data_IF_472478315220
#
_entry.id   IF_472478315220
#
_cell.length_a   1.000
_cell.length_b   1.000
_cell.length_c   1.000
_cell.angle_alpha   90.00
_cell.angle_beta   90.00
_cell.angle_gamma   90.00
#
_symmetry.space_group_name_H-M   'P 1'
#
loop_
_entity.id
_entity.type
_entity.pdbx_description
1 polymer ?
#
# COMPACT_ATOMS: atom_id res chain seq x y z
N UNK A 1 -37.39 58.36 -29.24
CA UNK A 1 -38.02 59.39 -27.93
C UNK A 1 -38.66 59.09 -27.76
N UNK A 2 -38.41 59.20 -26.10
CA UNK A 2 -37.53 58.70 -25.11
C UNK A 2 -37.85 58.15 -23.94
N UNK A 3 -36.67 58.42 -22.92
CA UNK A 3 -36.76 58.34 -21.43
C UNK A 3 -38.08 57.44 -20.63
N UNK A 4 -37.81 56.96 -19.48
CA UNK A 4 -37.59 57.59 -18.16
C UNK A 4 -36.05 57.05 -17.31
N UNK A 5 -35.44 57.43 -17.18
CA UNK A 5 -34.20 56.91 -15.97
C UNK A 5 -35.06 57.27 -14.77
N UNK A 6 -35.00 56.25 -13.49
CA UNK A 6 -33.63 56.86 -12.28
C UNK A 6 -33.78 55.40 -11.19
N UNK A 7 -32.95 55.34 -10.76
CA UNK A 7 -32.25 54.91 -9.42
C UNK A 7 -31.92 55.31 -7.73
N UNK A 8 -32.74 54.37 -6.18
CA UNK A 8 -32.40 54.75 -5.38
C UNK A 8 -32.42 52.75 -4.74
N UNK A 9 -32.03 52.67 -3.73
CA UNK A 9 -30.68 53.07 -2.95
C UNK A 9 -29.61 51.90 -2.22
N UNK A 10 -28.49 52.03 -2.46
CA UNK A 10 -28.22 52.64 -1.15
C UNK A 10 -28.18 52.14 0.52
N UNK A 11 -27.09 50.79 0.74
CA UNK A 11 -26.85 50.77 2.19
C UNK A 11 -27.65 49.26 2.72
N UNK A 12 -26.80 48.41 3.25
CA UNK A 12 -26.23 48.38 4.91
C UNK A 12 -25.36 47.71 4.74
N UNK A 13 -23.81 47.86 4.54
CA UNK A 13 -22.77 47.16 5.84
C UNK A 13 -23.39 46.41 7.08
N UNK A 14 -22.89 45.49 6.89
CA UNK A 14 -23.22 44.89 8.79
C UNK A 14 -21.71 44.72 8.92
N UNK A 15 -20.87 45.48 9.58
CA UNK A 15 -18.93 45.47 10.35
C UNK A 15 -19.70 45.07 11.27
N UNK A 16 -19.07 44.01 11.44
CA UNK A 16 -19.95 42.95 13.21
C UNK A 16 -18.12 43.43 13.85
N UNK A 17 -17.95 44.52 14.32
CA UNK A 17 -16.79 44.51 15.16
C UNK A 17 -16.84 45.08 16.66
N UNK A 18 -17.02 44.33 17.59
CA UNK A 18 -16.66 44.55 19.31
C UNK A 18 -16.54 43.29 19.70
N UNK A 19 -15.34 42.89 20.57
CA UNK A 19 -14.68 43.60 21.82
C UNK A 19 -13.38 42.27 22.19
N UNK A 20 -12.24 42.94 22.46
CA UNK A 20 -11.58 42.52 22.90
C UNK A 20 -11.49 42.52 24.50
N UNK A 21 -11.78 41.23 25.20
CA UNK A 21 -11.97 41.09 26.82
C UNK A 21 -10.91 40.54 26.99
N UNK A 22 -9.42 41.66 27.83
CA UNK A 22 -8.42 41.40 28.07
C UNK A 22 -8.40 40.92 29.61
N UNK A 23 -7.58 39.97 29.62
CA UNK A 23 -6.34 39.91 30.84
C UNK A 23 -7.18 39.15 32.13
N UNK A 24 -6.17 37.97 32.53
CA UNK A 24 -5.66 38.09 33.95
C UNK A 24 -4.53 37.21 33.77
N UNK A 25 -3.20 37.87 33.82
CA UNK A 25 -1.33 37.34 33.95
C UNK A 25 -1.68 36.74 35.73
N UNK A 26 -0.95 35.42 35.71
CA UNK A 26 -0.50 34.68 37.28
C UNK A 26 0.41 34.27 36.89
N UNK A 27 1.81 34.59 37.00
CA UNK A 27 3.24 33.85 37.36
C UNK A 27 3.56 34.99 38.09
N UNK A 28 3.76 34.53 39.19
CA UNK A 28 5.07 34.10 39.27
C UNK A 28 6.12 33.26 40.86
N UNK A 29 6.71 32.90 41.37
CA UNK A 29 8.34 32.56 41.25
C UNK A 29 8.57 31.08 41.99
N UNK A 30 10.36 30.98 41.84
CA UNK A 30 10.79 30.49 42.89
C UNK A 30 11.55 29.07 42.13
N UNK A 31 11.96 28.42 41.60
CA UNK A 31 13.91 28.61 42.55
C UNK A 31 13.80 27.15 43.28
N UNK A 32 14.60 25.93 43.25
CA UNK A 32 15.53 25.06 44.09
C UNK A 32 16.20 24.10 43.50
N UNK A 33 17.43 24.63 43.33
CA UNK A 33 18.26 23.25 43.41
C UNK A 33 18.93 23.62 44.23
N UNK A 34 20.31 22.32 44.61
CA UNK A 34 20.58 21.13 44.29
C UNK A 34 20.88 20.28 45.44
N UNK A 35 20.91 19.00 44.82
CA UNK A 35 21.56 17.98 45.94
C UNK A 35 22.52 16.96 45.25
N UNK A 36 23.41 16.73 45.41
CA UNK A 36 24.65 16.40 45.04
C UNK A 36 25.32 14.90 46.16
N UNK A 37 25.30 13.96 45.57
CA UNK A 37 25.69 12.77 46.56
C UNK A 37 26.48 12.07 45.70
N UNK A 38 27.83 11.75 46.03
CA UNK A 38 28.41 10.61 45.11
C UNK A 38 28.95 9.86 46.24
N UNK A 39 29.32 8.23 45.20
CA UNK A 39 30.65 7.67 46.25
C UNK A 39 29.40 6.76 46.84
N UNK A 40 30.17 5.21 46.54
CA UNK A 40 30.86 4.21 46.81
C UNK A 40 31.20 3.34 46.09
N UNK A 41 32.74 2.87 45.45
CA UNK A 41 32.88 1.69 44.69
C UNK A 41 32.95 0.12 45.66
N UNK A 42 32.98 -0.75 44.97
CA UNK A 42 33.18 -2.57 45.70
C UNK A 42 33.33 -3.14 44.05
N UNK A 43 34.39 -3.75 44.10
CA UNK A 43 35.13 -3.95 43.17
C UNK A 43 35.00 -5.75 42.89
N UNK A 44 34.63 -6.65 41.65
CA UNK A 44 35.18 -7.61 41.23
C UNK A 44 34.36 -9.11 42.56
N UNK A 45 34.39 -10.19 41.33
CA UNK A 45 34.48 -11.10 40.32
C UNK A 45 33.26 -11.61 40.45
N UNK A 46 33.32 -12.08 39.04
CA UNK A 46 33.53 -13.37 37.96
C UNK A 46 32.47 -14.18 38.00
N UNK A 47 32.47 -14.92 36.63
CA UNK A 47 32.14 -16.03 35.87
C UNK A 47 30.05 -16.71 36.09
N UNK A 48 29.98 -16.01 34.42
CA UNK A 48 29.66 -17.34 33.46
C UNK A 48 28.15 -17.38 33.15
N UNK A 49 28.49 -18.00 31.95
CA UNK A 49 27.47 -18.66 31.59
C UNK A 49 25.80 -17.93 31.23
N UNK A 50 25.72 -17.84 30.20
CA UNK A 50 24.68 -18.32 28.58
C UNK A 50 23.54 -18.69 28.85
N UNK A 51 22.29 -18.17 29.39
CA UNK A 51 21.16 -18.97 28.91
C UNK A 51 20.05 -17.83 28.49
N UNK A 52 20.14 -18.35 26.99
CA UNK A 52 19.07 -18.45 26.12
C UNK A 52 17.73 -18.48 26.15
N UNK A 53 16.71 -17.91 26.43
CA UNK A 53 15.19 -18.48 26.80
C UNK A 53 14.71 -19.37 26.00
N UNK A 54 14.94 -20.22 26.89
CA UNK A 54 14.28 -21.89 26.61
C UNK A 54 12.84 -22.05 26.17
N UNK A 55 12.34 -22.00 25.25
CA UNK A 55 10.58 -22.25 24.66
C UNK A 55 10.05 -23.01 25.60
N UNK A 56 9.00 -22.13 26.52
CA UNK A 56 8.12 -22.58 27.62
C UNK A 56 7.57 -23.81 26.86
N UNK A 57 8.10 -25.64 27.62
CA UNK A 57 7.10 -26.39 27.02
C UNK A 57 6.55 -26.57 27.97
N UNK A 58 5.12 -26.33 27.18
CA UNK A 58 3.96 -26.82 27.71
C UNK A 58 3.31 -28.56 28.14
N UNK A 59 2.90 -28.12 29.25
CA UNK A 59 2.51 -29.25 30.75
C UNK A 59 1.30 -29.95 29.75
N UNK A 60 1.00 -31.05 29.76
CA UNK A 60 0.05 -31.92 29.46
C UNK A 60 -1.40 -31.66 30.12
N UNK A 61 -1.41 -30.67 30.54
CA UNK A 61 -2.60 -30.22 30.48
C UNK A 61 -3.16 -28.69 29.85
N UNK A 62 -2.27 -28.34 29.27
CA UNK A 62 -3.05 -27.64 28.09
C UNK A 62 -3.67 -28.22 27.26
N UNK A 63 -4.71 -27.40 26.71
CA UNK A 63 -5.89 -28.04 25.55
C UNK A 63 -4.91 -27.91 23.94
N UNK A 64 -5.37 -28.49 23.87
CA UNK A 64 -4.51 -29.03 22.31
C UNK A 64 -5.49 -28.05 21.01
N UNK A 65 -4.87 -27.30 20.00
CA UNK A 65 -5.61 -26.89 19.33
C UNK A 65 -6.56 -27.57 18.20
N UNK A 66 -6.54 -28.44 18.29
CA UNK A 66 -7.52 -29.62 18.17
C UNK A 66 -8.99 -29.44 19.05
N UNK A 67 -8.30 -29.62 20.22
CA UNK A 67 -9.60 -29.80 21.42
C UNK A 67 -10.21 -27.83 21.24
N UNK A 68 -9.21 -27.05 21.11
CA UNK A 68 -9.57 -25.29 21.22
C UNK A 68 -10.42 -25.37 20.21
N UNK A 69 -10.68 -25.68 19.13
CA UNK A 69 -11.86 -25.97 17.80
C UNK A 69 -12.75 -27.04 18.08
N UNK A 70 -13.02 -27.85 19.30
CA UNK A 70 -13.34 -29.16 19.69
C UNK A 70 -13.51 -30.29 18.06
N UNK A 71 -12.48 -30.57 17.52
CA UNK A 71 -12.21 -31.44 16.64
C UNK A 71 -10.84 -32.71 16.87
N UNK A 72 -11.36 -33.41 15.93
CA UNK A 72 -10.21 -34.48 15.91
C UNK A 72 -8.87 -34.23 15.32
N UNK A 73 -8.13 -34.82 15.01
CA UNK A 73 -6.58 -34.53 14.45
C UNK A 73 -6.85 -35.37 13.33
N UNK A 74 -8.06 -35.93 12.56
CA UNK A 74 -8.40 -36.16 11.09
C UNK A 74 -9.27 -35.33 10.35
N UNK A 75 -9.36 -34.31 11.41
CA UNK A 75 -10.78 -33.39 10.81
C UNK A 75 -9.64 -32.82 8.92
N UNK A 76 -11.17 -32.63 8.33
CA UNK A 76 -10.42 -32.03 7.08
C UNK A 76 -10.65 -30.61 7.13
N UNK A 77 -9.88 -30.04 5.91
CA UNK A 77 -9.63 -28.46 6.13
C UNK A 77 -11.30 -27.95 5.87
N UNK A 78 -12.32 -28.51 5.62
CA UNK A 78 -13.88 -28.11 5.58
C UNK A 78 -14.16 -27.89 6.83
N UNK A 79 -14.01 -29.17 7.55
CA UNK A 79 -14.59 -29.61 9.60
C UNK A 79 -13.72 -27.97 9.79
N UNK A 80 -12.26 -27.76 10.00
CA UNK A 80 -11.77 -26.96 10.41
C UNK A 80 -12.45 -25.57 10.19
N UNK A 81 -12.75 -25.52 8.98
CA UNK A 81 -13.31 -23.80 8.59
C UNK A 81 -14.88 -23.79 9.21
N UNK A 82 -15.43 -24.85 9.44
CA UNK A 82 -16.85 -24.70 10.03
C UNK A 82 -16.82 -24.97 11.56
N UNK A 83 -16.07 -25.74 12.09
CA UNK A 83 -15.61 -25.51 13.85
C UNK A 83 -15.02 -24.20 13.69
N UNK A 84 -14.41 -23.62 13.46
CA UNK A 84 -13.72 -22.13 13.72
C UNK A 84 -14.78 -21.22 13.35
N UNK A 85 -15.85 -21.12 12.81
CA UNK A 85 -16.79 -20.53 12.98
C UNK A 85 -17.97 -20.54 13.70
N UNK A 86 -18.23 -21.63 14.48
CA UNK A 86 -18.57 -22.19 15.37
C UNK A 86 -17.91 -21.70 16.84
N UNK A 87 -16.99 -21.49 16.85
CA UNK A 87 -16.18 -21.54 18.12
C UNK A 87 -16.09 -19.90 17.66
N UNK A 88 -15.72 -19.10 16.98
CA UNK A 88 -15.70 -17.81 16.84
C UNK A 88 -17.04 -17.18 17.38
N UNK A 89 -17.88 -17.32 17.22
CA UNK A 89 -19.66 -17.25 17.52
C UNK A 89 -19.47 -17.41 18.66
N UNK A 90 -19.17 -18.58 19.48
CA UNK A 90 -19.33 -18.79 20.96
C UNK A 90 -18.62 -17.73 21.53
N UNK A 91 -17.34 -17.64 21.45
CA UNK A 91 -16.29 -16.64 22.02
C UNK A 91 -16.15 -14.86 21.78
N UNK A 92 -16.82 -14.92 20.45
CA UNK A 92 -17.61 -13.26 20.86
C UNK A 92 -18.07 -13.12 22.00
N UNK A 93 -17.53 -11.34 22.39
CA UNK A 93 -17.79 -10.89 23.30
C UNK A 93 -19.51 -10.18 23.39
N UNK A 94 -20.13 -10.17 22.11
CA UNK A 94 -21.63 -9.85 22.45
C UNK A 94 -22.19 -11.09 22.95
N UNK A 95 -21.46 -12.28 22.78
CA UNK A 95 -22.30 -13.12 23.21
C UNK A 95 -21.66 -14.12 24.09
N UNK A 96 -21.10 -12.98 25.39
CA UNK A 96 -20.49 -13.34 26.67
C UNK A 96 -19.34 -13.87 26.80
N UNK A 97 -18.47 -13.90 25.51
CA UNK A 97 -16.76 -14.51 25.46
C UNK A 97 -15.98 -13.39 25.98
N UNK A 98 -14.97 -13.75 26.39
CA UNK A 98 -13.88 -13.27 26.37
C UNK A 98 -12.44 -12.95 25.55
N UNK A 99 -12.11 -11.79 25.77
CA UNK A 99 -11.01 -11.67 24.65
C UNK A 99 -9.68 -13.00 24.52
N UNK A 100 -9.48 -13.47 25.65
CA UNK A 100 -8.62 -14.56 25.19
C UNK A 100 -9.27 -15.74 24.73
N UNK A 101 -10.32 -16.11 25.00
CA UNK A 101 -10.75 -17.21 24.66
C UNK A 101 -10.89 -17.09 22.51
N UNK A 102 -11.06 -15.93 22.44
CA UNK A 102 -11.51 -15.70 21.01
C UNK A 102 -9.77 -15.57 20.46
N UNK A 103 -8.99 -15.13 21.39
CA UNK A 103 -7.46 -15.14 20.48
C UNK A 103 -6.95 -17.01 20.63
N UNK A 104 -7.47 -17.55 21.38
CA UNK A 104 -7.21 -19.03 21.54
C UNK A 104 -8.35 -19.69 20.06
N UNK A 105 -9.21 -19.24 19.83
CA UNK A 105 -9.89 -19.94 18.91
C UNK A 105 -9.69 -19.32 17.47
N UNK A 106 -8.72 -17.79 17.50
CA UNK A 106 -7.95 -17.50 15.87
C UNK A 106 -6.56 -18.24 15.80
N UNK A 107 -5.87 -18.52 16.99
CA UNK A 107 -4.72 -18.72 16.83
C UNK A 107 -4.26 -20.51 16.06
N UNK A 108 -5.66 -20.90 16.81
CA UNK A 108 -5.85 -22.36 16.50
C UNK A 108 -6.41 -22.44 15.11
N UNK A 109 -6.84 -22.27 14.51
CA UNK A 109 -7.52 -21.56 13.37
C UNK A 109 -5.78 -20.99 12.66
N UNK A 110 -5.70 -20.28 12.58
CA UNK A 110 -4.10 -19.98 11.89
C UNK A 110 -3.06 -21.10 12.05
N UNK A 111 -3.24 -22.12 12.76
CA UNK A 111 -2.24 -23.04 12.62
C UNK A 111 -2.85 -24.25 11.83
N UNK A 112 -4.26 -24.64 12.57
CA UNK A 112 -4.71 -25.88 11.90
C UNK A 112 -4.74 -25.60 10.14
N UNK A 113 -5.91 -24.02 9.79
CA UNK A 113 -5.81 -23.76 8.52
C UNK A 113 -4.89 -23.92 7.09
N UNK A 114 -3.97 -23.93 7.26
CA UNK A 114 -2.63 -23.79 6.49
C UNK A 114 -1.83 -25.24 6.60
N UNK A 115 -2.09 -26.48 5.41
CA UNK A 115 -1.82 -27.81 5.51
C UNK A 115 -0.04 -27.95 5.65
N UNK A 116 0.49 -26.76 5.60
CA UNK A 116 2.20 -26.55 5.89
C UNK A 116 2.48 -26.51 7.66
N UNK A 117 1.87 -25.32 8.45
CA UNK A 117 1.52 -25.13 9.66
C UNK A 117 0.93 -26.35 10.34
N UNK A 118 0.06 -26.98 9.62
CA UNK A 118 -0.89 -27.96 10.48
C UNK A 118 0.01 -29.66 10.22
N UNK A 119 0.64 -29.82 9.16
CA UNK A 119 2.18 -30.56 9.51
C UNK A 119 3.10 -30.52 10.47
N UNK A 120 3.40 -29.28 10.38
CA UNK A 120 4.81 -28.60 11.31
C UNK A 120 4.49 -29.15 12.87
N UNK A 121 2.69 -28.62 12.79
CA UNK A 121 2.44 -28.95 14.26
C UNK A 121 1.87 -30.17 14.82
N UNK A 122 1.34 -31.10 13.93
CA UNK A 122 1.11 -32.41 13.88
C UNK A 122 2.70 -33.05 14.24
N UNK A 123 3.72 -32.96 13.25
CA UNK A 123 4.84 -33.23 13.72
C UNK A 123 5.42 -33.18 15.25
N UNK A 124 5.32 -31.72 15.75
CA UNK A 124 5.78 -31.47 16.96
C UNK A 124 4.99 -31.80 17.96
N UNK A 125 3.77 -31.98 17.91
CA UNK A 125 2.85 -32.52 19.30
C UNK A 125 1.28 -33.85 19.14
N UNK A 126 1.84 -34.24 17.57
CA UNK A 126 1.27 -35.67 17.69
C UNK A 126 2.24 -36.72 18.20
N UNK A 127 2.34 -36.98 19.62
CA UNK A 127 1.75 -38.15 19.95
C UNK A 127 1.21 -38.95 20.77
N UNK A 128 -0.10 -39.74 20.17
CA UNK A 128 -0.59 -40.80 20.21
C UNK A 128 -1.98 -40.23 19.70
N UNK A 129 -2.23 -41.11 18.25
CA UNK A 129 -3.20 -42.15 17.96
C UNK A 129 -3.06 -42.82 17.58
N UNK A 130 -2.70 -44.41 17.18
CA UNK A 130 -2.00 -44.94 16.06
C UNK A 130 -2.90 -45.52 15.25
N UNK A 131 -2.93 -45.87 14.07
CA UNK A 131 -3.50 -46.68 12.60
C UNK A 131 -3.95 -45.81 11.70
N UNK A 132 -3.26 -46.04 10.53
CA UNK A 132 -2.41 -47.49 10.16
C UNK A 132 -2.34 -47.54 8.02
N UNK A 133 -0.72 -47.45 8.13
CA UNK A 133 -0.70 -47.98 6.53
C UNK A 133 -0.86 -49.45 5.82
N UNK A 134 -1.67 -48.87 4.83
CA UNK A 134 -1.01 -49.44 3.96
C UNK A 134 -1.32 -48.90 2.45
N UNK A 135 -0.60 -49.43 1.10
CA UNK A 135 0.55 -50.65 1.18
C UNK A 135 0.46 -50.58 -0.40
N UNK A 136 1.77 -50.85 -0.95
CA UNK A 136 1.88 -51.10 -2.35
C UNK A 136 1.02 -52.21 -2.94
N UNK A 137 0.87 -52.03 -4.01
CA UNK A 137 0.60 -53.45 -4.64
C UNK A 137 0.60 -52.89 -6.42
N UNK A 138 1.59 -53.48 -6.82
CA UNK A 138 1.51 -53.40 -8.53
C UNK A 138 0.53 -54.00 -9.65
N UNK A 139 0.22 -53.68 -10.94
CA UNK A 139 -0.63 -54.30 -11.61
C UNK A 139 -0.26 -53.77 -13.30
N UNK A 140 0.39 -54.47 -14.38
CA UNK A 140 0.47 -54.08 -15.43
C UNK A 140 -0.30 -54.79 -16.21
N UNK A 141 -0.24 -54.03 -17.27
CA UNK A 141 -1.22 -54.51 -18.53
C UNK A 141 -1.54 -53.68 -19.50
N UNK A 142 -0.85 -53.41 -20.79
CA UNK A 142 -1.17 -53.18 -21.96
C UNK A 142 -2.02 -52.52 -22.42
N UNK A 143 -1.90 -51.69 -23.69
CA UNK A 143 -2.42 -51.57 -25.09
C UNK A 143 -2.69 -50.57 -25.80
N UNK A 144 -2.09 -49.46 -26.51
CA UNK A 144 -1.99 -49.02 -27.38
C UNK A 144 -3.45 -47.89 -28.43
N UNK A 145 -2.89 -47.12 -29.17
CA UNK A 145 -2.77 -46.11 -28.93
C UNK A 145 -3.78 -45.05 -30.14
N UNK A 146 -3.22 -43.56 -29.91
CA UNK A 146 -3.81 -42.03 -30.39
C UNK A 146 -4.69 -41.43 -30.26
N UNK A 147 -3.87 -40.01 -29.74
CA UNK A 147 -4.55 -38.66 -30.11
C UNK A 147 -3.58 -37.69 -29.33
N UNK A 148 -3.25 -37.10 -30.72
CA UNK A 148 -2.52 -35.67 -30.76
C UNK A 148 -3.25 -34.77 -29.32
N UNK A 149 -2.36 -34.42 -28.38
CA UNK A 149 -3.47 -33.74 -27.57
C UNK A 149 -2.28 -32.58 -27.53
N UNK A 150 -1.86 -31.44 -27.78
CA UNK A 150 -1.59 -30.18 -27.52
C UNK A 150 -1.18 -30.17 -25.77
N UNK A 151 0.47 -29.99 -25.40
CA UNK A 151 0.43 -29.88 -24.28
C UNK A 151 0.40 -28.76 -23.83
N UNK A 152 -1.08 -28.16 -23.74
CA UNK A 152 -1.67 -26.94 -22.42
C UNK A 152 -0.24 -27.74 -20.99
N UNK A 153 0.98 -26.80 -21.26
CA UNK A 153 1.37 -26.76 -19.71
C UNK A 153 0.30 -25.83 -19.03
N UNK A 154 0.20 -26.34 -18.28
CA UNK A 154 -1.11 -25.67 -16.60
C UNK A 154 0.40 -25.12 -16.04
N UNK A 155 -0.08 -23.43 -16.52
CA UNK A 155 0.76 -22.54 -15.96
C UNK A 155 0.72 -22.48 -14.29
N UNK A 156 1.49 -22.37 -13.55
CA UNK A 156 0.88 -22.47 -12.21
C UNK A 156 0.04 -22.05 -12.09
N UNK A 157 -0.97 -22.06 -10.95
CA UNK A 157 -2.35 -21.69 -10.70
C UNK A 157 -2.09 -20.18 -10.54
N UNK A 158 -1.82 -19.38 -10.86
CA UNK A 158 -1.40 -18.09 -9.88
C UNK A 158 -2.33 -17.32 -8.45
N UNK A 159 -2.37 -17.88 -7.68
CA UNK A 159 -2.69 -17.01 -6.27
C UNK A 159 -2.72 -15.44 -7.04
N UNK A 160 -3.92 -14.78 -6.78
CA UNK A 160 -3.71 -13.47 -6.88
C UNK A 160 -2.71 -12.90 -5.42
N UNK A 161 -1.94 -12.41 -6.48
CA UNK A 161 -0.41 -12.02 -5.34
C UNK A 161 -0.69 -11.06 -3.99
N UNK A 162 -1.00 -12.17 -3.32
CA UNK A 162 -1.53 -10.51 -1.85
C UNK A 162 -0.38 -9.35 -1.52
N UNK A 163 -1.07 -8.84 -1.89
CA UNK A 163 -0.50 -7.36 -1.39
C UNK A 163 -0.21 -6.81 0.02
N UNK A 164 -0.83 -7.68 0.73
CA UNK A 164 -0.41 -7.89 1.90
C UNK A 164 0.69 -8.12 3.04
N UNK A 165 1.56 -9.25 2.01
CA UNK A 165 2.52 -9.99 2.70
C UNK A 165 3.83 -8.88 2.93
N UNK A 166 4.48 -9.39 3.81
CA UNK A 166 5.39 -8.79 4.07
C UNK A 166 6.31 -7.87 3.00
N UNK A 167 7.15 -7.33 2.88
CA UNK A 167 8.08 -6.71 1.69
C UNK A 167 9.41 -7.72 1.53
N UNK A 168 9.92 -7.93 0.60
CA UNK A 168 11.28 -8.71 0.46
C UNK A 168 12.23 -7.41 -0.44
N UNK A 169 12.96 -7.40 0.25
CA UNK A 169 14.07 -6.60 -0.57
C UNK A 169 14.64 -7.14 -1.60
N UNK A 170 15.23 -6.40 -2.78
CA UNK A 170 16.11 -7.46 -3.59
C UNK A 170 16.94 -6.21 -4.12
N UNK A 171 18.50 -6.80 -3.95
CA UNK A 171 18.96 -7.10 -3.36
C UNK A 171 18.94 -7.16 -1.73
N UNK A 172 19.16 -8.71 -0.76
CA UNK A 172 18.68 -8.98 -0.05
C UNK A 172 19.68 -7.94 1.17
N UNK A 173 19.42 -7.60 2.32
CA UNK A 173 20.43 -6.61 3.29
C UNK A 173 21.75 -7.86 4.01
N UNK A 174 22.28 -7.88 3.05
CA UNK A 174 23.55 -8.76 3.76
C UNK A 174 24.88 -8.18 4.15
N UNK A 175 25.54 -8.16 4.85
CA UNK A 175 26.58 -7.61 5.56
C UNK A 175 27.74 -7.98 4.94
N UNK A 176 27.94 -8.59 3.82
CA UNK A 176 28.89 -9.08 2.38
C UNK A 176 28.61 -8.14 1.37
N UNK A 177 27.32 -7.63 0.97
CA UNK A 177 26.99 -6.98 -0.19
C UNK A 177 26.30 -5.66 0.57
N UNK A 178 27.48 -4.32 0.73
CA UNK A 178 26.51 -3.30 1.30
C UNK A 178 25.39 -2.16 0.59
N UNK A 179 24.05 -2.52 1.09
CA UNK A 179 23.02 -2.07 0.65
C UNK A 179 23.08 -0.70 -0.58
N UNK A 180 22.84 -0.68 -1.42
CA UNK A 180 22.43 0.98 -2.17
C UNK A 180 21.69 2.26 -1.31
N UNK A 181 20.67 1.64 -0.24
CA UNK A 181 20.33 2.74 0.32
C UNK A 181 20.08 2.00 1.87
N UNK A 182 20.62 2.37 2.86
CA UNK A 182 20.46 2.09 4.40
C UNK A 182 18.60 1.46 4.45
N UNK A 183 19.22 0.57 5.09
CA UNK A 183 17.59 -0.07 5.50
C UNK A 183 16.66 0.57 6.18
N UNK A 184 16.91 1.75 6.71
CA UNK A 184 15.83 2.45 7.11
C UNK A 184 15.21 3.37 6.13
N UNK A 185 15.77 3.72 5.52
CA UNK A 185 15.13 4.79 4.36
C UNK A 185 14.55 3.48 3.11
N UNK A 186 14.90 2.68 2.94
CA UNK A 186 14.63 1.47 1.96
C UNK A 186 13.01 0.88 2.90
N UNK A 187 12.68 1.08 4.69
CA UNK A 187 11.68 0.79 5.02
C UNK A 187 11.00 1.45 4.59
N UNK A 188 11.25 2.82 5.04
CA UNK A 188 9.93 4.05 4.56
C UNK A 188 9.26 3.34 3.28
N UNK A 189 8.11 3.94 3.23
CA UNK A 189 7.01 3.46 2.31
C UNK A 189 6.95 4.91 1.49
N UNK A 190 7.11 5.96 1.92
CA UNK A 190 6.71 7.03 1.22
C UNK A 190 8.50 7.81 1.05
N UNK A 191 8.73 8.60 0.18
CA UNK A 191 10.11 9.34 -0.19
C UNK A 191 9.59 10.64 -0.47
N UNK A 192 10.21 11.27 -0.60
CA UNK A 192 10.53 13.01 -1.23
C UNK A 192 9.27 13.60 -0.83
N UNK A 193 8.71 15.20 -1.28
CA UNK A 193 7.63 15.62 -1.24
C UNK A 193 7.06 16.47 -2.75
N UNK A 194 5.92 16.57 -2.33
CA UNK A 194 4.99 17.44 -3.29
C UNK A 194 5.87 19.16 -3.88
N UNK A 195 6.41 19.27 -5.13
CA UNK A 195 7.04 20.41 -5.58
C UNK A 195 5.92 21.26 -4.80
N UNK A 196 6.51 22.63 -3.45
CA UNK A 196 5.79 23.60 -3.59
C UNK A 196 5.74 24.94 -4.53
N UNK A 197 4.95 25.35 -4.86
CA UNK A 197 4.95 26.16 -5.92
C UNK A 197 5.87 27.78 -5.19
N UNK A 198 6.50 28.32 -6.02
CA UNK A 198 7.20 29.60 -5.72
C UNK A 198 6.45 30.43 -5.20
N UNK A 199 6.64 31.70 -4.66
CA UNK A 199 5.94 32.43 -3.90
C UNK A 199 4.99 33.50 -4.86
N UNK A 200 5.28 33.42 -6.52
CA UNK A 200 4.66 33.88 -7.46
C UNK A 200 3.76 33.11 -8.18
N UNK A 201 4.06 31.81 -7.70
CA UNK A 201 3.32 31.18 -8.61
C UNK A 201 1.97 30.01 -7.63
N UNK A 202 1.84 30.92 -6.20
CA UNK A 202 0.45 30.68 -5.27
C UNK A 202 -0.30 30.93 -5.99
N UNK A 203 -0.46 31.20 -7.03
CA UNK A 203 -2.14 31.77 -7.61
C UNK A 203 -1.68 31.39 -9.17
N UNK A 204 -2.83 30.82 -9.57
CA UNK A 204 -3.09 30.12 -10.44
C UNK A 204 -2.76 28.17 -11.13
N UNK A 205 -3.00 27.88 -12.19
CA UNK A 205 -2.47 26.50 -11.99
C UNK A 205 -1.81 25.60 -11.60
N UNK A 206 -0.30 26.26 -10.66
CA UNK A 206 0.39 25.73 -9.97
C UNK A 206 0.13 25.48 -9.02
N UNK A 207 -0.66 26.31 -7.80
CA UNK A 207 -1.39 26.20 -6.62
C UNK A 207 -2.11 24.77 -6.81
N UNK A 208 -2.97 24.63 -7.92
CA UNK A 208 -3.85 23.88 -8.35
C UNK A 208 -3.10 21.82 -8.29
N UNK A 209 -1.90 22.12 -9.12
CA UNK A 209 -1.15 21.20 -8.69
C UNK A 209 -0.75 20.49 -7.81
N UNK A 210 -0.14 21.84 -7.08
CA UNK A 210 0.43 21.47 -5.33
C UNK A 210 -0.52 20.55 -4.63
N UNK A 211 -1.73 21.13 -4.38
CA UNK A 211 -2.72 20.87 -3.47
C UNK A 211 -3.54 19.52 -3.97
N UNK A 212 -3.40 19.12 -5.56
CA UNK A 212 -3.87 17.96 -6.40
C UNK A 212 -2.78 16.87 -5.97
N UNK A 213 -1.67 17.04 -5.84
CA UNK A 213 -0.33 16.33 -5.54
C UNK A 213 -0.40 15.97 -4.03
N UNK A 214 -1.16 16.53 -3.02
CA UNK A 214 -0.82 16.59 -1.36
C UNK A 214 -2.27 15.62 -1.43
N UNK A 215 -3.55 15.77 -2.05
CA UNK A 215 -4.91 14.93 -2.27
C UNK A 215 -4.18 13.26 -2.79
N UNK A 216 -3.55 13.09 -3.75
CA UNK A 216 -3.08 11.71 -3.88
C UNK A 216 -2.14 11.26 -3.40
N UNK A 217 -1.17 12.34 -2.32
CA UNK A 217 -0.04 11.53 -1.62
C UNK A 217 -1.55 10.56 -0.10
N UNK A 218 -2.05 11.44 0.32
CA UNK A 218 -2.64 10.92 1.55
C UNK A 218 -3.76 10.63 1.11
N UNK A 219 -4.69 10.35 0.03
CA UNK A 219 -5.18 8.93 -0.39
C UNK A 219 -4.31 7.68 -0.55
N UNK A 220 -2.75 7.91 -1.57
CA UNK A 220 -2.50 6.67 -1.37
C UNK A 220 -1.83 5.73 -0.44
N UNK A 221 -1.51 7.02 0.64
CA UNK A 221 -0.59 6.67 1.82
C UNK A 221 -1.87 5.85 2.96
N UNK A 222 -2.96 6.39 2.85
CA UNK A 222 -4.59 5.45 3.64
C UNK A 222 -4.93 5.11 2.49
N UNK A 223 -5.17 4.57 1.72
CA UNK A 223 -6.18 3.51 0.75
C UNK A 223 -5.53 2.63 0.39
N UNK A 224 -4.16 2.60 0.40
CA UNK A 224 -3.08 1.35 -0.16
C UNK A 224 -1.63 1.28 0.10
N UNK A 225 -1.03 1.87 0.15
CA UNK A 225 -0.02 1.48 1.36
C UNK A 225 -0.27 1.30 2.52
N UNK A 226 -1.46 1.05 3.09
CA UNK A 226 -1.79 0.13 4.80
C UNK A 226 -1.88 -1.17 3.96
N UNK A 227 -2.37 -1.37 3.24
CA UNK A 227 -2.34 -3.00 2.68
C UNK A 227 -1.46 -3.25 1.56
N UNK A 228 -0.22 -2.44 1.62
CA UNK A 228 0.67 -2.60 0.63
C UNK A 228 2.02 -2.67 1.18
N UNK A 229 2.29 -3.44 1.94
CA UNK A 229 3.70 -2.75 2.61
C UNK A 229 4.69 -3.14 1.51
N UNK A 230 4.75 -3.27 0.63
CA UNK A 230 5.81 -3.52 -0.21
C UNK A 230 5.71 -2.21 -1.14
N UNK A 231 4.67 -1.37 -1.16
CA UNK A 231 4.42 -0.27 -1.83
C UNK A 231 5.55 0.64 -1.55
N UNK A 232 6.05 1.57 -2.46
CA UNK A 232 7.14 2.24 -2.22
C UNK A 232 6.91 3.99 -3.00
N UNK A 233 6.03 4.76 -2.60
CA UNK A 233 6.05 6.73 -2.71
C UNK A 233 6.72 6.87 -2.40
N UNK A 234 7.06 7.77 -4.35
CA UNK A 234 8.35 8.34 -4.02
C UNK A 234 7.40 9.59 -4.99
N UNK A 235 7.73 11.08 -3.88
CA UNK A 235 6.92 12.40 -4.68
C UNK A 235 8.18 13.15 -4.93
N UNK A 236 7.62 13.79 -6.03
CA UNK A 236 8.42 15.20 -6.71
C UNK A 236 9.61 14.84 -7.28
N UNK A 237 9.74 14.11 -8.44
CA UNK A 237 10.81 13.66 -8.74
C UNK A 237 11.01 14.56 -10.29
N UNK A 238 12.26 14.65 -10.13
CA UNK A 238 13.10 15.82 -11.33
C UNK A 238 14.14 14.73 -12.19
N UNK A 239 13.27 14.47 -13.70
CA UNK A 239 14.44 12.79 -13.90
C UNK A 239 14.65 14.03 -15.32
N UNK A 240 15.63 14.29 -16.37
CA UNK A 240 16.20 14.11 -17.43
C UNK A 240 15.10 13.61 -18.72
N UNK A 241 14.62 14.05 -19.15
CA UNK A 241 13.82 13.87 -20.71
C UNK A 241 14.79 12.82 -21.40
N UNK A 242 14.35 11.88 -21.64
CA UNK A 242 15.13 11.02 -22.79
C UNK A 242 14.44 10.96 -24.39
N UNK A 243 13.06 12.03 -23.94
CA UNK A 243 12.91 12.21 -25.23
C UNK A 243 13.56 13.29 -26.16
N UNK A 244 12.83 13.52 -27.23
CA UNK A 244 13.23 14.41 -28.24
C UNK A 244 13.41 15.70 -27.78
N UNK A 245 12.59 16.21 -27.48
CA UNK A 245 12.38 17.52 -26.57
C UNK A 245 13.46 17.97 -25.59
N UNK A 246 14.44 17.15 -25.14
CA UNK A 246 14.64 17.36 -23.83
C UNK A 246 14.81 17.81 -23.02
N UNK A 247 15.74 18.91 -21.79
CA UNK A 247 15.64 19.28 -20.65
C UNK A 247 15.41 18.11 -19.67
N UNK A 248 14.04 18.52 -18.62
CA UNK A 248 13.78 18.10 -17.36
C UNK A 248 12.43 18.06 -17.32
N UNK A 249 11.99 16.51 -16.59
CA UNK A 249 10.46 16.28 -16.74
C UNK A 249 10.26 16.79 -14.84
N UNK A 250 9.34 16.70 -14.65
CA UNK A 250 8.92 17.00 -13.61
C UNK A 250 7.86 15.93 -12.90
N UNK A 251 7.81 15.46 -12.42
CA UNK A 251 6.95 14.02 -12.22
C UNK A 251 6.49 13.89 -10.25
N UNK A 252 5.03 13.87 -10.45
CA UNK A 252 4.60 14.06 -9.31
C UNK A 252 4.50 12.92 -7.98
N UNK A 253 4.37 12.45 -8.69
CA UNK A 253 4.35 10.71 -7.83
C UNK A 253 4.93 9.53 -8.46
N UNK A 254 5.78 8.88 -8.25
CA UNK A 254 5.88 7.34 -9.17
C UNK A 254 5.63 6.18 -7.67
N UNK A 255 5.01 5.57 -7.83
CA UNK A 255 4.59 3.92 -7.17
C UNK A 255 5.25 3.17 -7.38
N UNK A 256 6.15 2.43 -6.63
CA UNK A 256 6.84 1.50 -7.24
C UNK A 256 5.93 0.09 -6.31
N UNK A 257 6.44 -1.40 -6.84
CA UNK A 257 6.05 -2.01 -6.07
C UNK A 257 5.94 -3.40 -7.28
N UNK A 258 7.36 -4.70 -6.80
CA UNK A 258 7.19 -5.97 -7.35
C UNK A 258 8.25 -5.22 -8.71
N UNK A 259 7.94 -5.62 -9.77
CA UNK A 259 8.42 -5.13 -11.21
C UNK A 259 7.60 -4.40 -12.30
N UNK A 260 6.75 -3.67 -10.98
CA UNK A 260 5.30 -2.81 -11.83
C UNK A 260 5.47 -1.49 -11.32
N UNK A 261 5.47 -0.23 -11.93
CA UNK A 261 5.98 0.88 -11.64
C UNK A 261 4.67 2.14 -12.03
N UNK A 262 3.71 2.71 -11.36
CA UNK A 262 2.99 3.57 -11.43
C UNK A 262 3.63 5.32 -11.67
N UNK A 263 3.44 6.05 -12.58
CA UNK A 263 3.93 7.10 -12.95
C UNK A 263 2.54 8.14 -12.57
N UNK A 264 2.39 8.89 -11.38
CA UNK A 264 1.46 9.48 -11.29
C UNK A 264 1.63 11.37 -11.66
N UNK A 265 0.23 11.76 -12.18
CA UNK A 265 0.29 12.79 -12.63
C UNK A 265 -1.32 13.37 -11.31
N UNK A 266 -1.00 14.38 -11.16
CA UNK A 266 -1.89 14.76 -10.47
C UNK A 266 -2.80 16.85 -11.00
N UNK A 267 -3.82 16.62 -11.11
CA UNK A 267 -4.78 17.69 -11.35
C UNK A 267 -5.79 18.17 -10.47
N UNK A 268 -6.16 19.56 -10.09
CA UNK A 268 -7.11 19.90 -9.57
C UNK A 268 -8.12 20.05 -10.65
N UNK A 269 -9.01 19.42 -10.52
CA UNK A 269 -10.57 19.49 -12.16
C UNK A 269 -11.68 20.56 -11.80
N UNK A 270 -12.18 21.34 -12.12
CA UNK A 270 -13.24 21.83 -12.63
C UNK A 270 -14.28 21.10 -12.72
N UNK A 271 -15.53 21.38 -11.95
CA UNK A 271 -16.65 20.29 -11.54
C UNK A 271 -17.10 20.22 -13.54
N UNK A 272 -17.74 19.01 -13.52
CA UNK A 272 -18.19 18.59 -14.80
C UNK A 272 -17.55 17.63 -15.69
N UNK A 273 -17.92 17.02 -16.92
CA UNK A 273 -16.93 15.95 -17.75
C UNK A 273 -16.22 16.07 -18.39
N UNK A 274 -15.20 15.23 -18.27
CA UNK A 274 -14.04 15.29 -19.18
C UNK A 274 -14.31 14.21 -20.10
N UNK A 275 -13.32 14.34 -21.05
CA UNK A 275 -13.19 12.93 -22.40
C UNK A 275 -11.79 12.81 -22.40
N UNK A 276 -11.73 11.64 -22.14
CA UNK A 276 -10.24 11.43 -22.76
C UNK A 276 -9.80 10.54 -24.25
N UNK A 277 -9.45 11.00 -25.23
CA UNK A 277 -9.24 10.23 -26.28
C UNK A 277 -8.11 9.67 -26.38
N UNK A 278 -7.81 8.90 -25.52
CA UNK A 278 -6.17 8.39 -25.55
C UNK A 278 -4.69 9.44 -25.90
N UNK A 279 -5.16 10.44 -26.23
CA UNK A 279 -3.87 11.28 -26.35
C UNK A 279 -3.70 12.88 -24.90
N UNK A 280 -4.90 13.08 -25.95
CA UNK A 280 -5.52 14.26 -25.10
C UNK A 280 -6.84 14.33 -24.46
N UNK A 281 -6.75 15.05 -23.21
CA UNK A 281 -7.67 15.24 -21.78
C UNK A 281 -8.59 16.55 -22.27
N UNK A 282 -9.87 16.63 -22.72
CA UNK A 282 -10.23 17.34 -23.08
C UNK A 282 -11.45 17.78 -21.90
N UNK A 283 -11.94 19.58 -21.65
CA UNK A 283 -12.78 19.57 -21.00
C UNK A 283 -14.15 20.60 -21.72
N UNK A 284 -14.92 20.16 -21.67
CA UNK A 284 -16.37 21.51 -22.80
C UNK A 284 -15.22 21.90 -23.81
N UNK A 285 -14.81 20.64 -24.63
CA UNK A 285 -14.86 20.89 -25.78
C UNK A 285 -12.64 21.54 -26.10
N UNK A 286 -12.26 21.56 -24.87
CA UNK A 286 -11.15 22.18 -24.74
C UNK A 286 -9.93 21.36 -23.97
N UNK A 287 -8.61 21.67 -24.33
CA UNK A 287 -7.73 20.78 -24.45
C UNK A 287 -6.84 21.53 -22.67
N UNK A 288 -6.94 19.93 -21.69
CA UNK A 288 -6.64 20.40 -20.27
C UNK A 288 -5.27 20.14 -20.42
N UNK A 289 -4.35 20.90 -20.40
CA UNK A 289 -3.01 20.78 -20.44
C UNK A 289 -2.49 19.65 -19.66
N UNK A 290 -2.01 18.88 -20.38
CA UNK A 290 -1.63 17.26 -19.39
C UNK A 290 -0.37 17.76 -19.27
N UNK A 291 0.16 17.39 -18.20
CA UNK A 291 1.33 16.80 -17.55
C UNK A 291 2.20 16.09 -18.73
N UNK A 292 3.80 16.32 -18.61
CA UNK A 292 4.01 15.54 -19.83
C UNK A 292 4.39 14.21 -19.44
N UNK A 293 3.08 13.38 -18.49
CA UNK A 293 3.17 12.40 -18.18
C UNK A 293 3.44 11.07 -19.29
N UNK A 294 3.30 11.41 -20.50
CA UNK A 294 3.45 10.21 -21.53
C UNK A 294 4.97 10.67 -21.69
N UNK A 295 5.60 11.16 -21.60
CA UNK A 295 7.50 11.52 -21.53
C UNK A 295 7.63 11.18 -20.54
N UNK A 296 7.33 11.59 -19.17
CA UNK A 296 7.77 10.62 -18.11
C UNK A 296 8.17 8.92 -18.19
N UNK A 297 6.61 8.27 -18.09
CA UNK A 297 6.46 7.02 -18.76
C UNK A 297 7.44 6.75 -19.62
N UNK A 298 7.36 7.07 -20.29
CA UNK A 298 8.58 6.53 -21.70
C UNK A 298 10.23 6.62 -21.23
N UNK A 299 10.48 7.98 -20.47
CA UNK A 299 11.61 8.09 -19.89
C UNK A 299 12.08 6.70 -18.85
N UNK A 300 11.02 6.70 -17.71
CA UNK A 300 11.16 5.59 -16.58
C UNK A 300 10.64 4.40 -17.61
N UNK A 301 10.52 4.07 -18.06
CA UNK A 301 10.26 2.66 -18.87
C UNK A 301 11.41 2.20 -19.82
N UNK A 302 12.37 3.23 -20.33
CA UNK A 302 13.69 3.39 -20.87
C UNK A 302 14.94 3.21 -20.05
N UNK A 303 14.46 3.78 -18.88
CA UNK A 303 15.67 3.63 -17.17
C UNK A 303 15.25 2.47 -17.08
N UNK A 304 14.20 1.82 -16.77
CA UNK A 304 14.50 0.89 -15.78
C UNK A 304 13.17 -0.41 -16.69
N UNK A 305 14.20 -1.31 -17.57
CA UNK A 305 13.61 -2.12 -18.68
C UNK A 305 12.96 -2.89 -18.04
N UNK A 306 13.27 -3.48 -16.94
CA UNK A 306 12.50 -4.64 -16.22
C UNK A 306 11.29 -4.70 -15.04
N UNK A 307 10.90 -3.13 -15.44
CA UNK A 307 9.62 -2.77 -14.72
C UNK A 307 8.96 -2.28 -16.16
N UNK A 308 7.35 -3.28 -15.60
CA UNK A 308 6.28 -2.47 -16.72
C UNK A 308 5.82 -1.18 -15.66
N UNK A 309 6.24 -0.17 -16.32
CA UNK A 309 5.60 1.12 -16.19
C UNK A 309 4.83 1.68 -16.93
N UNK A 310 3.66 2.45 -16.31
CA UNK A 310 1.89 2.55 -16.58
C UNK A 310 2.05 4.10 -15.93
N UNK A 311 0.92 4.81 -16.87
CA UNK A 311 0.98 6.38 -16.33
C UNK A 311 -0.55 6.58 -15.68
N UNK A 312 -0.75 7.24 -14.58
CA UNK A 312 -2.16 8.17 -14.41
C UNK A 312 -2.07 9.02 -14.22
N UNK A 313 -3.28 10.04 -14.70
CA UNK A 313 -3.43 11.26 -14.58
C UNK A 313 -4.69 11.19 -13.67
N UNK A 314 -4.70 11.50 -12.82
CA UNK A 314 -5.78 11.99 -11.32
C UNK A 314 -6.51 12.99 -11.24
N UNK A 315 -7.41 12.77 -11.51
CA UNK A 315 -8.24 14.48 -11.58
C UNK A 315 -9.17 14.33 -10.03
N UNK A 316 -8.49 15.56 -9.41
CA UNK A 316 -9.57 15.68 -7.81
C UNK A 316 -10.71 16.71 -7.92
N UNK A 317 -11.69 16.52 -7.58
CA UNK A 317 -12.66 17.42 -7.24
C UNK A 317 -12.68 18.79 -6.08
N UNK A 318 -12.89 19.61 -6.46
CA UNK A 318 -12.80 20.64 -5.05
C UNK A 318 -13.18 20.29 -4.12
N UNK A 319 -14.46 19.38 -4.33
CA UNK A 319 -15.27 18.97 -3.34
C UNK A 319 -15.00 17.65 -2.91
N UNK A 320 -13.90 17.32 -2.79
CA UNK A 320 -13.50 15.84 -2.14
C UNK A 320 -13.94 14.51 -2.77
N UNK A 321 -14.96 14.55 -3.45
CA UNK A 321 -16.14 13.16 -4.33
C UNK A 321 -14.75 12.43 -4.61
N UNK A 322 -14.50 10.93 -4.43
CA UNK A 322 -13.73 10.59 -4.73
C UNK A 322 -14.07 9.95 -6.36
N UNK A 323 -15.68 10.25 -6.47
CA UNK A 323 -16.14 8.86 -7.99
C UNK A 323 -16.24 10.54 -9.16
N UNK A 324 -15.71 11.78 -8.64
CA UNK A 324 -15.88 12.93 -9.62
C UNK A 324 -14.44 13.59 -9.77
N UNK A 325 -13.71 13.99 -10.93
CA UNK A 325 -15.11 14.07 -11.73
C UNK A 325 -14.98 12.82 -12.65
N UNK A 326 -16.32 12.94 -13.51
CA UNK A 326 -16.48 11.86 -14.58
C UNK A 326 -15.46 11.88 -15.67
N UNK A 327 -14.96 10.62 -16.39
CA UNK A 327 -14.25 10.48 -17.31
C UNK A 327 -14.81 9.76 -18.64
N UNK A 328 -15.59 10.06 -19.58
CA UNK A 328 -15.76 9.70 -20.79
C UNK A 328 -14.67 9.28 -21.54
N UNK A 329 -14.73 7.98 -21.91
CA UNK A 329 -13.87 7.45 -22.58
C UNK A 329 -14.70 6.67 -24.09
N UNK A 330 -14.17 7.22 -24.90
CA UNK A 330 -15.20 6.67 -26.52
C UNK A 330 -15.11 5.26 -26.94
N UNK A 331 -16.09 4.58 -27.13
CA UNK A 331 -15.49 2.87 -27.43
C UNK A 331 -14.80 2.37 -27.66
N UNK A 332 -13.96 2.82 -28.81
CA UNK A 332 -13.07 2.66 -29.02
C UNK A 332 -11.91 2.43 -27.90
N UNK A 333 -11.72 2.90 -26.77
CA UNK A 333 -10.92 3.41 -25.66
C UNK A 333 -11.31 2.55 -24.61
N UNK A 334 -11.52 1.33 -25.01
CA UNK A 334 -12.05 0.82 -23.84
C UNK A 334 -10.83 1.18 -22.78
N UNK A 335 -12.00 1.39 -21.25
CA UNK A 335 -10.96 1.47 -20.21
C UNK A 335 -10.18 0.44 -19.56
N UNK A 336 -10.54 -0.62 -20.08
CA UNK A 336 -9.59 -2.31 -19.83
C UNK A 336 -8.36 -2.45 -20.59
N UNK A 337 -8.50 -1.77 -21.57
CA UNK A 337 -7.24 -1.69 -22.72
C UNK A 337 -5.51 -1.30 -22.13
N UNK A 338 -4.92 -2.27 -22.07
CA UNK A 338 -3.57 -1.76 -21.72
C UNK A 338 -3.23 -0.48 -22.54
N UNK A 339 -3.36 0.61 -22.27
CA UNK A 339 -3.40 2.40 -22.62
C UNK A 339 -1.69 2.62 -21.75
N UNK A 340 -0.53 2.64 -22.29
CA UNK A 340 0.15 3.33 -21.32
C UNK A 340 -0.05 4.36 -20.27
N UNK A 341 -0.79 5.67 -21.04
CA UNK A 341 -1.20 6.27 -19.74
C UNK A 341 -2.87 6.13 -19.59
N UNK A 342 -3.48 6.13 -18.49
CA UNK A 342 -4.60 5.85 -18.31
C UNK A 342 -5.26 7.45 -17.67
N UNK A 343 -6.74 7.87 -17.04
CA UNK A 343 -7.31 9.47 -16.47
C UNK A 343 -7.94 8.36 -15.54
N UNK A 344 -8.35 9.31 -14.26
CA UNK A 344 -9.22 8.75 -13.26
C UNK A 344 -9.23 9.44 -12.22
N UNK A 345 -10.59 9.61 -11.91
CA UNK A 345 -10.98 9.96 -10.75
C UNK A 345 -10.24 9.51 -9.14
N UNK A 346 -10.24 9.94 -8.05
CA UNK A 346 -9.58 9.25 -6.84
C UNK A 346 -9.80 7.48 -6.79
N UNK A 347 -11.12 7.32 -6.85
CA UNK A 347 -11.92 5.96 -6.57
C UNK A 347 -11.47 5.21 -7.77
N UNK A 348 -11.23 5.56 -8.68
CA UNK A 348 -11.28 4.92 -9.84
C UNK A 348 -9.62 4.30 -9.75
N UNK A 349 -8.98 5.15 -9.57
CA UNK A 349 -7.07 5.27 -9.44
C UNK A 349 -6.71 4.64 -8.67
N UNK A 350 -7.45 3.90 -7.30
CA UNK A 350 -7.24 3.03 -6.44
C UNK A 350 -7.59 1.40 -6.58
N UNK A 351 -9.11 1.60 -7.35
CA UNK A 351 -9.60 0.42 -8.13
C UNK A 351 -8.01 0.06 -9.07
N UNK A 352 -7.79 0.45 -10.00
CA UNK A 352 -6.80 0.62 -11.13
C UNK A 352 -5.20 0.08 -10.24
N UNK A 353 -5.22 0.63 -9.49
CA UNK A 353 -3.61 1.16 -9.07
C UNK A 353 -3.43 -0.83 -8.34
N UNK A 354 -4.83 -1.19 -7.35
CA UNK A 354 -4.74 -2.26 -6.94
C UNK A 354 -4.60 -3.32 -8.09
N UNK A 355 -5.72 -3.58 -8.56
CA UNK A 355 -5.38 -4.52 -10.02
C UNK A 355 -4.46 -4.59 -10.75
N UNK A 356 -3.23 -3.20 -11.20
CA UNK A 356 -2.39 -3.33 -11.75
C UNK A 356 -0.70 -3.97 -10.58
N UNK A 357 -0.82 -3.23 -9.48
CA UNK A 357 -0.01 -4.41 -8.84
C UNK A 357 -0.02 -5.46 -8.49
N UNK A 358 -1.85 -6.16 -8.24
CA UNK A 358 -1.92 -7.75 -7.89
C UNK A 358 -1.64 -8.80 -9.02
N UNK A 359 -1.65 -7.99 -10.71
CA UNK A 359 -1.13 -8.42 -11.30
C UNK A 359 0.06 -8.94 -11.71
N UNK A 360 1.11 -8.32 -11.11
CA UNK A 360 2.28 -7.92 -11.42
C UNK A 360 2.96 -8.89 -11.15
N UNK A 361 4.71 -9.62 -11.68
CA UNK A 361 5.36 -10.57 -10.70
C UNK A 361 5.79 -10.20 -9.46
N UNK A 362 5.84 -10.86 -8.67
CA UNK A 362 6.24 -10.68 -7.44
C UNK A 362 6.01 -9.46 -6.71
N UNK A 363 4.52 -8.74 -6.24
CA UNK A 363 4.95 -7.32 -5.99
C UNK A 363 4.89 -7.79 -4.54
N UNK A 364 5.26 -8.03 -3.77
CA UNK A 364 5.42 -8.26 -2.58
C UNK A 364 7.74 -7.68 -2.08
N UNK A 365 7.76 -7.60 -3.48
CA UNK A 365 9.03 -7.26 -4.03
C UNK A 365 9.44 -5.57 -4.10
N UNK A 366 10.82 -5.38 -3.17
CA UNK A 366 11.24 -3.98 -3.61
C UNK A 366 12.32 -4.16 -3.88
N UNK A 367 12.35 -3.81 -5.11
CA UNK A 367 13.78 -3.49 -5.90
C UNK A 367 14.79 -2.14 -6.01
N UNK A 368 15.66 -2.36 -4.68
CA UNK A 368 16.61 -1.59 -4.51
C UNK A 368 17.26 -0.95 -5.16
N UNK A 369 17.89 -1.64 -6.47
CA UNK A 369 18.50 -0.80 -7.97
C UNK A 369 17.25 0.12 -8.49
N UNK A 370 16.25 -0.14 -8.52
CA UNK A 370 15.23 0.90 -8.81
C UNK A 370 14.90 2.44 -7.87
N UNK A 371 14.50 1.70 -6.73
CA UNK A 371 14.71 2.59 -5.56
C UNK A 371 15.40 3.84 -5.29
N UNK A 372 16.79 2.90 -5.56
CA UNK A 372 17.66 4.28 -5.26
C UNK A 372 17.49 5.44 -5.83
N UNK A 373 17.76 5.21 -7.31
CA UNK A 373 18.09 6.48 -8.33
C UNK A 373 16.67 6.85 -8.35
N UNK A 374 15.45 6.64 -7.71
CA UNK A 374 14.38 7.03 -7.57
C UNK A 374 14.27 8.41 -6.28
N UNK A 375 14.22 7.44 -5.55
CA UNK A 375 14.74 8.62 -4.89
C UNK A 375 15.54 9.80 -4.62
N UNK A 376 16.82 9.88 -5.41
CA UNK A 376 18.08 10.36 -5.53
C UNK A 376 17.38 11.43 -6.30
N UNK A 377 16.15 11.02 -7.32
CA UNK A 377 15.54 12.10 -8.28
C UNK A 377 14.71 12.99 -7.30
N UNK A 378 14.03 12.87 -6.24
CA UNK A 378 13.41 13.14 -5.76
C UNK A 378 13.82 14.36 -4.49
N UNK A 379 15.38 14.00 -4.31
CA UNK A 379 15.92 14.82 -3.20
C UNK A 379 16.47 16.05 -3.25
N UNK A 380 16.57 16.70 -4.61
CA UNK A 380 16.99 17.91 -5.65
C UNK A 380 15.15 18.33 -6.30
#
# INVERSE_FOLDING_TARGET
MPDVRRPYGSRRTHTVLLCPRRGKTILPDSASAPGRGAGTTGRLASRSRTSRPRGTALSPSDPTLYEVLGLTPAASALEIKTAYRKAARNAHPDQGGTSESFHRVTEAYRVLSDPQRKAAYDRRFGQGTDAGSPGAAAGSSSGSPASRAAGTRSAPERTPADLDRPPVFVPDFSPKDPPLIPLVLAGQQVHGAPRRPGLLSRFGAAAGRFDAENLTIRLLERELLEDYPAGRLVNGLHIPDAGPRGGNLDVGHVLLGGYRMAVLGSLMASPGNYRWDGQHLLHRGREVSTLRLADAVRTLQTRFPECNVTGWLVLHSPNGNPFEPIVDYPPALSRSAPATLHVANPGGLLRELRRFFAEGPQPNTVQLPVLAPLIDASAR
#
